data_IF_653669490955
#
_entry.id   IF_653669490955
#
_cell.length_a   1.000
_cell.length_b   1.000
_cell.length_c   1.000
_cell.angle_alpha   90.00
_cell.angle_beta   90.00
_cell.angle_gamma   90.00
#
_symmetry.space_group_name_H-M   'P 1'
#
loop_
_entity.id
_entity.type
_entity.pdbx_description
1 polymer ?
#
# COMPACT_ATOMS: atom_id res chain seq x y z
N UNK A 1 25.49 2.11 -3.86
CA UNK A 1 25.10 0.74 -4.05
C UNK A 1 23.61 1.10 -3.91
N UNK A 2 23.03 1.05 -5.18
CA UNK A 2 21.69 1.96 -6.04
C UNK A 2 20.50 0.07 -4.95
N UNK A 3 19.96 -0.01 -4.57
CA UNK A 3 19.04 -0.94 -4.35
C UNK A 3 17.78 -0.23 -5.41
N UNK A 4 18.00 -0.90 -6.49
CA UNK A 4 16.67 -0.30 -7.44
C UNK A 4 15.37 -0.82 -6.84
N UNK A 5 14.28 -0.31 -6.33
CA UNK A 5 13.12 -0.67 -5.96
C UNK A 5 12.49 -1.49 -6.82
N UNK A 6 12.92 -1.62 -7.89
CA UNK A 6 12.84 -2.89 -9.29
C UNK A 6 12.97 -4.11 -8.71
N UNK A 7 14.12 -4.48 -7.68
CA UNK A 7 14.63 -5.64 -7.52
C UNK A 7 13.74 -6.17 -6.27
N UNK A 8 12.92 -5.72 -5.83
CA UNK A 8 11.79 -6.16 -5.06
C UNK A 8 10.75 -6.91 -5.83
N UNK A 9 10.33 -6.08 -6.64
CA UNK A 9 9.53 -6.73 -7.27
C UNK A 9 9.70 -8.16 -8.84
N UNK A 10 10.94 -7.97 -8.89
CA UNK A 10 11.82 -8.82 -9.78
C UNK A 10 11.89 -10.38 -8.65
N UNK A 11 11.71 -10.41 -7.38
CA UNK A 11 11.76 -11.41 -7.01
C UNK A 11 10.26 -11.99 -6.57
N UNK A 12 9.33 -11.41 -7.17
CA UNK A 12 7.96 -12.07 -7.40
C UNK A 12 7.36 -12.30 -8.98
N UNK A 13 8.55 -12.32 -9.58
CA UNK A 13 8.37 -12.28 -11.43
C UNK A 13 9.24 -13.74 -11.29
N UNK A 14 9.93 -14.39 -10.72
CA UNK A 14 10.28 -15.30 -11.40
C UNK A 14 9.68 -16.64 -11.03
N UNK A 15 8.38 -16.79 -11.09
CA UNK A 15 7.81 -17.60 -10.93
C UNK A 15 6.80 -17.73 -12.30
N UNK A 16 7.02 -17.82 -13.35
CA UNK A 16 6.21 -18.18 -14.80
C UNK A 16 5.72 -17.74 -15.37
N UNK A 17 5.16 -18.29 -16.44
CA UNK A 17 5.12 -16.91 -17.59
C UNK A 17 3.68 -16.27 -17.59
N UNK A 18 3.14 -15.85 -16.18
CA UNK A 18 1.40 -14.82 -15.83
C UNK A 18 2.30 -13.44 -15.38
N UNK A 19 3.53 -13.15 -15.10
CA UNK A 19 3.75 -11.93 -14.09
C UNK A 19 4.47 -11.11 -15.42
N UNK A 20 4.52 -10.85 -16.67
CA UNK A 20 4.84 -9.48 -17.29
C UNK A 20 3.92 -8.59 -17.39
N UNK A 21 2.91 -9.22 -17.26
CA UNK A 21 2.07 -8.22 -17.08
C UNK A 21 1.61 -7.39 -16.29
N UNK A 22 2.14 -7.78 -14.51
CA UNK A 22 2.22 -7.17 -13.42
C UNK A 22 3.97 -6.06 -13.73
N UNK A 23 4.37 -6.91 -14.38
CA UNK A 23 5.58 -6.01 -14.26
C UNK A 23 5.39 -5.05 -15.80
N UNK A 24 4.68 -5.14 -16.59
CA UNK A 24 4.17 -3.56 -17.24
C UNK A 24 3.17 -2.79 -16.75
N UNK A 25 2.71 -3.24 -16.04
CA UNK A 25 1.70 -2.56 -15.05
C UNK A 25 2.35 -1.59 -14.01
N UNK A 26 3.04 -2.18 -13.47
CA UNK A 26 3.77 -1.36 -12.49
C UNK A 26 4.68 -0.14 -13.03
N UNK A 27 5.65 -0.90 -14.62
CA UNK A 27 6.44 0.31 -15.06
C UNK A 27 5.22 0.75 -15.60
N UNK A 28 3.87 0.89 -16.50
CA UNK A 28 3.16 1.88 -16.79
C UNK A 28 2.89 3.03 -15.62
N UNK A 29 2.56 2.36 -14.56
CA UNK A 29 2.36 3.43 -13.40
C UNK A 29 3.41 3.90 -13.15
N UNK A 30 4.88 3.53 -13.03
CA UNK A 30 5.62 4.42 -12.50
C UNK A 30 6.00 5.44 -13.62
N UNK A 31 5.78 5.28 -15.47
CA UNK A 31 5.66 5.88 -16.22
C UNK A 31 4.71 6.68 -16.45
N UNK A 32 3.11 6.42 -15.55
CA UNK A 32 2.29 7.51 -15.58
C UNK A 32 2.40 8.46 -14.90
N UNK A 33 3.68 8.01 -13.42
CA UNK A 33 4.20 9.31 -12.13
C UNK A 33 4.89 9.72 -12.50
N UNK A 34 5.95 9.68 -13.31
CA UNK A 34 6.72 10.39 -13.94
C UNK A 34 6.49 11.38 -14.98
N UNK A 35 5.87 10.74 -16.15
CA UNK A 35 5.42 11.84 -17.28
C UNK A 35 4.64 12.94 -16.79
N UNK A 36 3.85 12.34 -15.68
CA UNK A 36 2.71 13.50 -15.67
C UNK A 36 2.97 13.74 -14.70
N UNK A 37 4.20 13.76 -13.99
CA UNK A 37 4.67 14.55 -12.75
C UNK A 37 4.76 15.69 -12.74
N UNK A 38 5.00 16.40 -13.98
CA UNK A 38 5.68 17.49 -13.91
C UNK A 38 4.19 18.56 -14.56
N UNK A 39 3.25 17.89 -15.29
CA UNK A 39 1.42 18.46 -15.92
C UNK A 39 1.51 18.60 -14.32
N UNK A 40 1.50 17.83 -13.08
CA UNK A 40 0.49 17.80 -11.95
C UNK A 40 0.93 18.83 -10.80
N UNK A 41 2.87 19.25 -10.95
CA UNK A 41 3.77 20.44 -10.50
C UNK A 41 3.20 21.10 -10.54
N UNK A 42 2.74 21.28 -11.99
CA UNK A 42 2.81 22.47 -12.69
C UNK A 42 1.40 23.39 -11.88
N UNK A 43 0.30 22.29 -12.58
CA UNK A 43 -1.25 22.48 -11.57
C UNK A 43 -0.95 22.69 -9.71
N UNK A 44 0.08 22.26 -9.56
CA UNK A 44 0.11 22.36 -8.12
C UNK A 44 0.68 23.84 -7.76
N UNK A 45 2.13 24.48 -8.57
CA UNK A 45 2.38 25.39 -8.45
C UNK A 45 1.45 26.55 -8.72
N UNK A 46 0.47 26.37 -9.57
CA UNK A 46 -0.22 27.65 -10.04
C UNK A 46 -1.68 27.39 -9.02
N UNK A 47 -1.50 26.33 -8.27
CA UNK A 47 -2.74 26.73 -7.25
C UNK A 47 -2.36 27.48 -5.69
N UNK A 48 -0.78 27.26 -5.47
CA UNK A 48 -0.12 27.24 -4.86
C UNK A 48 0.12 28.77 -4.50
N UNK A 49 0.55 29.52 -6.06
CA UNK A 49 0.32 30.99 -6.23
C UNK A 49 -0.86 31.55 -5.90
N UNK A 50 -2.00 31.34 -6.25
CA UNK A 50 -3.51 31.83 -6.47
C UNK A 50 -3.95 31.44 -4.77
N UNK A 51 -3.61 30.22 -4.23
CA UNK A 51 -3.95 30.44 -2.53
C UNK A 51 -2.82 31.46 -1.86
N UNK A 52 -1.49 31.60 -2.02
CA UNK A 52 -0.99 32.51 -1.74
C UNK A 52 -1.10 33.88 -2.34
N UNK A 53 -1.57 34.42 -3.67
CA UNK A 53 -2.19 35.47 -3.52
C UNK A 53 -3.31 35.72 -2.66
N UNK A 54 -4.47 34.76 -2.57
CA UNK A 54 -5.53 35.26 -1.74
C UNK A 54 -5.10 35.72 -0.13
N UNK A 55 -4.26 34.64 -0.27
CA UNK A 55 -3.84 35.11 1.56
C UNK A 55 -3.19 36.03 1.55
N UNK A 56 -1.98 36.56 1.02
CA UNK A 56 -1.25 37.92 0.65
C UNK A 56 -2.69 38.99 0.46
N UNK A 57 -3.27 39.30 -0.10
CA UNK A 57 -4.80 40.38 -0.35
C UNK A 57 -5.38 40.35 0.97
N UNK A 58 -5.37 38.78 1.33
CA UNK A 58 -6.42 38.90 2.60
C UNK A 58 -5.33 39.78 4.18
N UNK A 59 -3.95 39.07 4.51
CA UNK A 59 -3.71 40.18 4.88
C UNK A 59 -3.12 41.33 5.15
N UNK A 60 -3.00 41.72 3.90
CA UNK A 60 -2.22 43.10 3.65
C UNK A 60 -3.60 44.14 3.60
N UNK A 61 -4.76 43.37 3.26
CA UNK A 61 -6.53 44.02 3.72
C UNK A 61 -6.66 44.19 4.85
N UNK A 62 -6.41 43.12 5.73
CA UNK A 62 -6.03 43.50 7.45
C UNK A 62 -5.48 43.84 8.00
N UNK A 63 -4.42 44.69 7.55
CA UNK A 63 -3.24 45.77 7.90
C UNK A 63 -3.91 46.84 7.52
N UNK A 64 -4.19 47.44 6.58
CA UNK A 64 -5.15 48.33 6.21
C UNK A 64 -6.27 48.74 6.99
N UNK A 65 -6.82 47.99 6.89
CA UNK A 65 -8.24 48.11 8.21
C UNK A 65 -7.64 48.54 9.76
N UNK A 66 -6.96 47.52 10.17
CA UNK A 66 -6.53 47.74 11.54
C UNK A 66 -5.62 49.18 11.79
N UNK A 67 -4.69 49.49 10.23
CA UNK A 67 -4.36 51.27 10.45
C UNK A 67 -5.48 52.60 10.26
N UNK A 68 -6.74 51.95 9.73
CA UNK A 68 -7.78 53.06 9.45
C UNK A 68 -8.30 53.46 10.77
N UNK A 69 -8.41 52.04 11.92
CA UNK A 69 -9.14 52.29 12.88
C UNK A 69 -8.46 53.14 13.99
N UNK A 70 -8.08 53.96 13.76
CA UNK A 70 -8.00 55.24 14.80
C UNK A 70 -8.17 54.97 16.72
N UNK A 71 -8.08 53.43 16.73
CA UNK A 71 -8.35 53.40 18.54
C UNK A 71 -6.92 53.22 19.23
N UNK A 72 -6.63 53.57 19.97
CA UNK A 72 -5.52 53.83 20.90
C UNK A 72 -5.08 52.27 21.24
N UNK A 73 -5.26 51.08 20.70
CA UNK A 73 -4.76 49.64 20.93
C UNK A 73 -4.30 49.33 19.33
N UNK A 74 -3.51 49.96 18.74
CA UNK A 74 -2.99 49.02 17.58
C UNK A 74 -2.23 48.43 17.57
N UNK A 75 -2.86 47.23 18.06
CA UNK A 75 -1.92 45.46 18.09
C UNK A 75 -0.80 45.99 16.90
N UNK A 76 0.61 46.13 17.09
CA UNK A 76 1.79 45.88 16.30
C UNK A 76 1.57 44.96 15.32
N UNK A 77 1.74 45.30 13.59
CA UNK A 77 1.99 44.62 12.80
C UNK A 77 2.81 42.96 13.72
N UNK A 78 2.01 41.94 13.27
CA UNK A 78 2.15 40.79 13.85
C UNK A 78 3.42 40.47 12.69
N UNK A 79 4.50 40.96 12.63
CA UNK A 79 6.06 40.48 11.65
C UNK A 79 5.47 38.84 11.90
N UNK A 80 5.29 37.82 12.84
CA UNK A 80 4.97 36.93 12.81
C UNK A 80 4.28 36.14 11.95
N UNK A 81 3.10 37.04 11.58
CA UNK A 81 2.09 36.11 10.86
C UNK A 81 2.67 36.34 9.10
N UNK A 82 3.37 37.30 8.88
CA UNK A 82 4.27 37.34 7.73
C UNK A 82 5.21 36.31 7.66
N UNK A 83 5.86 36.11 8.74
CA UNK A 83 7.25 35.12 9.19
C UNK A 83 6.76 33.46 8.52
N UNK A 84 5.33 33.69 9.40
CA UNK A 84 4.57 31.98 9.25
C UNK A 84 4.08 32.13 7.87
N UNK A 85 3.87 32.97 7.13
CA UNK A 85 3.40 32.91 5.64
C UNK A 85 4.60 32.34 4.48
N UNK A 86 5.66 32.89 5.03
CA UNK A 86 6.89 33.07 4.46
C UNK A 86 7.47 31.41 4.66
N UNK A 87 7.36 31.13 5.64
CA UNK A 87 7.71 29.62 6.19
C UNK A 87 6.50 28.59 5.24
N UNK A 88 5.21 28.93 4.95
CA UNK A 88 4.53 28.00 4.80
C UNK A 88 4.86 27.86 3.40
N UNK A 89 4.81 29.12 2.37
CA UNK A 89 5.01 29.04 1.28
C UNK A 89 6.27 28.18 0.82
N UNK A 90 7.71 29.00 1.50
CA UNK A 90 8.76 27.72 1.07
C UNK A 90 8.46 26.48 1.30
N UNK A 91 8.24 26.13 2.77
CA UNK A 91 7.58 24.66 2.76
C UNK A 91 6.97 23.74 1.18
N UNK A 92 5.65 24.93 0.90
CA UNK A 92 4.83 24.23 -0.23
C UNK A 92 6.02 24.27 -1.06
N UNK A 93 6.54 25.33 -1.80
CA UNK A 93 7.21 25.55 -3.30
C UNK A 93 8.23 24.21 -2.85
N UNK A 94 9.02 24.16 -1.74
CA UNK A 94 10.26 22.97 -1.97
C UNK A 94 9.74 21.51 -2.16
N UNK A 95 7.97 21.40 -0.80
CA UNK A 95 7.65 20.07 -0.93
C UNK A 95 7.37 19.68 -2.68
N UNK A 96 6.88 20.73 -3.59
CA UNK A 96 6.29 20.50 -4.43
C UNK A 96 7.54 20.41 -5.78
N UNK A 97 8.52 21.02 -5.24
CA UNK A 97 9.38 20.83 -6.55
C UNK A 97 10.12 19.59 -6.56
N UNK A 98 10.28 19.49 -5.09
CA UNK A 98 11.12 17.83 -4.84
C UNK A 98 9.43 16.72 -4.75
N UNK A 99 8.65 17.12 -5.63
CA UNK A 99 7.56 15.70 -5.25
C UNK A 99 8.08 14.44 -5.74
N UNK A 100 8.19 14.83 -7.20
CA UNK A 100 9.10 13.62 -7.88
C UNK A 100 10.36 13.81 -8.37
N UNK A 101 11.35 14.82 -8.44
CA UNK A 101 12.42 14.83 -8.86
C UNK A 101 13.48 14.69 -7.45
N UNK A 102 14.31 14.20 -7.31
CA UNK A 102 15.36 13.76 -6.30
C UNK A 102 15.53 15.10 -4.76
N UNK A 103 14.83 14.73 -3.96
CA UNK A 103 15.36 15.81 -3.38
C UNK A 103 17.54 15.79 -2.80
N UNK A 104 17.49 16.82 -2.81
CA UNK A 104 19.19 16.85 -2.75
C UNK A 104 20.26 16.18 -1.56
N UNK A 105 20.29 15.44 -1.89
CA UNK A 105 21.46 13.91 -0.78
C UNK A 105 20.56 12.75 -0.46
N UNK A 106 19.15 12.95 -1.64
CA UNK A 106 18.68 11.71 -1.41
C UNK A 106 18.41 11.33 -2.74
N UNK A 107 18.30 10.20 -3.06
CA UNK A 107 17.94 9.10 -4.22
C UNK A 107 16.82 9.30 -4.36
N UNK A 108 15.59 9.60 -4.20
CA UNK A 108 13.98 9.88 -4.13
C UNK A 108 13.21 10.90 -4.17
N UNK A 109 12.14 11.40 -4.36
CA UNK A 109 11.44 12.52 -3.87
C UNK A 109 10.13 12.25 -2.82
N UNK A 110 9.83 13.16 -2.93
CA UNK A 110 9.01 13.42 -1.27
C UNK A 110 7.76 12.04 -1.64
N UNK A 111 7.09 11.78 -3.28
CA UNK A 111 6.66 10.88 -3.47
C UNK A 111 7.06 9.39 -3.05
N UNK A 112 7.87 9.33 -3.05
CA UNK A 112 8.34 7.75 -2.32
C UNK A 112 8.73 7.57 -0.81
N UNK A 113 8.54 8.98 -0.22
CA UNK A 113 9.47 8.99 1.44
C UNK A 113 8.58 8.17 2.01
N UNK A 114 7.12 7.89 2.25
CA UNK A 114 6.78 6.62 3.37
C UNK A 114 6.92 5.50 2.31
N UNK A 115 6.78 4.95 0.76
CA UNK A 115 7.19 3.67 0.64
C UNK A 115 8.67 3.53 1.16
N UNK A 116 9.68 4.80 1.48
CA UNK A 116 11.02 3.67 1.43
C UNK A 116 10.55 3.06 2.88
N UNK A 117 10.35 4.26 3.50
CA UNK A 117 9.85 3.63 5.10
C UNK A 117 8.87 2.43 5.41
N UNK A 118 8.19 2.26 4.41
CA UNK A 118 7.60 0.59 4.29
C UNK A 118 8.84 -0.23 3.73
N UNK A 119 9.93 -0.03 3.17
CA UNK A 119 10.75 -0.72 2.65
C UNK A 119 11.73 -1.15 3.83
N UNK A 120 12.12 0.16 4.51
CA UNK A 120 12.74 -0.29 5.62
C UNK A 120 12.54 -1.14 6.59
N UNK A 121 11.58 -1.56 6.69
CA UNK A 121 10.68 -1.85 7.54
C UNK A 121 10.53 -3.56 7.04
N UNK A 122 10.22 -3.61 6.14
CA UNK A 122 9.95 -4.72 4.89
C UNK A 122 11.01 -5.84 4.96
N UNK A 123 12.39 -4.97 4.97
CA UNK A 123 13.61 -5.12 5.18
C UNK A 123 14.42 -5.81 6.30
N UNK A 124 13.62 -5.40 7.26
CA UNK A 124 14.19 -5.34 8.88
C UNK A 124 13.38 -6.66 9.13
N UNK A 125 12.05 -6.68 8.39
CA UNK A 125 11.46 -8.18 8.81
C UNK A 125 11.40 -9.75 8.12
N UNK A 126 12.92 -9.63 7.47
CA UNK A 126 13.39 -10.88 6.87
C UNK A 126 12.65 -11.03 5.34
N UNK A 127 13.45 -10.67 4.64
CA UNK A 127 12.63 -11.02 3.21
C UNK A 127 12.63 -11.98 2.31
N UNK A 128 13.26 -13.27 3.16
CA UNK A 128 13.01 -14.55 2.88
C UNK A 128 11.93 -15.21 2.98
N UNK A 129 11.35 -15.25 4.30
CA UNK A 129 10.04 -15.93 4.59
C UNK A 129 9.13 -15.77 3.29
N UNK A 130 8.65 -14.75 2.72
CA UNK A 130 7.44 -15.31 1.28
C UNK A 130 7.75 -15.66 0.17
N UNK A 131 9.60 -15.68 0.05
CA UNK A 131 9.79 -17.02 -0.65
C UNK A 131 9.95 -18.09 0.04
N UNK A 132 10.26 -18.34 1.08
CA UNK A 132 10.49 -19.57 1.67
C UNK A 132 8.81 -20.29 1.82
N UNK A 133 7.69 -19.42 2.01
CA UNK A 133 6.88 -19.79 2.21
C UNK A 133 5.99 -20.10 0.72
N UNK A 134 6.32 -19.34 -0.58
CA UNK A 134 6.53 -19.64 -2.01
C UNK A 134 6.65 -21.37 -2.44
N UNK A 135 7.84 -21.20 -1.82
CA UNK A 135 8.85 -22.62 -2.26
C UNK A 135 8.31 -24.00 -1.62
N UNK A 136 7.66 -23.71 -0.20
CA UNK A 136 7.04 -24.34 0.40
C UNK A 136 5.61 -25.00 -0.23
N UNK A 137 4.63 -24.08 -0.50
CA UNK A 137 3.40 -23.93 -1.62
C UNK A 137 3.72 -24.92 -2.61
N UNK A 138 4.71 -24.30 -3.50
CA UNK A 138 5.21 -25.19 -4.37
C UNK A 138 5.56 -26.16 -4.42
N UNK A 139 6.44 -26.77 -3.51
CA UNK A 139 6.83 -28.18 -3.34
C UNK A 139 5.64 -28.66 -3.27
N UNK A 140 4.68 -28.47 -2.30
CA UNK A 140 3.77 -28.81 -2.13
C UNK A 140 2.69 -29.59 -2.84
N UNK A 141 2.26 -28.56 -3.91
CA UNK A 141 1.59 -29.02 -5.18
C UNK A 141 2.78 -29.39 -6.38
N UNK A 142 4.01 -29.31 -6.49
CA UNK A 142 4.85 -29.94 -7.61
C UNK A 142 4.87 -31.67 -6.82
N UNK A 143 5.09 -31.89 -5.34
CA UNK A 143 4.74 -33.00 -4.73
C UNK A 143 3.42 -33.68 -4.96
N UNK A 144 2.51 -33.34 -5.69
CA UNK A 144 1.21 -33.36 -5.20
C UNK A 144 0.98 -34.53 -6.63
N UNK A 145 0.89 -35.54 -6.42
CA UNK A 145 0.38 -36.71 -7.93
C UNK A 145 -0.63 -36.12 -8.35
N UNK A 146 -0.81 -36.78 -10.36
CA UNK A 146 -1.88 -36.02 -10.23
C UNK A 146 -3.11 -37.62 -10.25
N UNK A 147 -4.49 -37.56 -10.15
CA UNK A 147 -5.21 -38.17 -10.10
C UNK A 147 -5.53 -39.06 -10.55
N UNK A 148 -6.33 -40.19 -10.01
CA UNK A 148 -6.36 -40.88 -11.31
C UNK A 148 -8.01 -40.93 -11.36
N UNK A 149 -8.46 -41.20 -13.26
CA UNK A 149 -10.15 -40.91 -13.68
C UNK A 149 -10.98 -41.28 -12.59
N UNK A 150 -10.49 -42.37 -11.91
CA UNK A 150 -11.72 -43.55 -11.72
C UNK A 150 -11.75 -43.51 -9.98
N UNK A 151 -11.01 -42.57 -9.56
CA UNK A 151 -10.91 -42.20 -8.27
C UNK A 151 -11.41 -41.10 -7.68
N UNK A 152 -12.70 -40.60 -7.28
CA UNK A 152 -13.87 -39.48 -7.49
C UNK A 152 -12.87 -38.63 -6.22
N UNK A 153 -12.72 -39.04 -4.79
CA UNK A 153 -12.27 -38.79 -4.02
C UNK A 153 -10.90 -37.80 -4.21
N UNK A 154 -10.23 -38.52 -4.74
CA UNK A 154 -8.65 -38.24 -5.25
C UNK A 154 -8.79 -36.87 -6.20
N UNK A 155 -9.43 -37.12 -7.32
CA UNK A 155 -10.34 -35.37 -7.93
C UNK A 155 -10.43 -34.49 -7.07
N UNK A 156 -11.02 -35.02 -6.19
CA UNK A 156 -12.03 -33.61 -5.62
C UNK A 156 -10.76 -32.89 -4.50
N UNK A 157 -10.42 -33.82 -3.82
CA UNK A 157 -9.15 -33.41 -2.98
C UNK A 157 -8.24 -32.61 -3.75
N UNK A 158 -7.71 -33.00 -4.76
CA UNK A 158 -6.33 -32.50 -5.60
C UNK A 158 -7.30 -31.15 -6.05
N UNK A 159 -8.32 -31.25 -6.69
CA UNK A 159 -9.12 -29.65 -6.99
C UNK A 159 -9.35 -28.74 -6.13
N UNK A 160 -9.30 -29.44 -4.29
CA UNK A 160 -9.16 -28.42 -2.80
C UNK A 160 -7.87 -28.18 -3.10
N UNK A 161 -6.89 -28.93 -3.15
CA UNK A 161 -5.53 -28.17 -2.87
C UNK A 161 -5.10 -27.21 -3.59
N UNK A 162 -5.24 -27.31 -4.60
CA UNK A 162 -5.24 -26.65 -5.47
C UNK A 162 -5.66 -25.13 -5.55
N UNK A 163 -7.05 -25.24 -5.41
CA UNK A 163 -7.98 -24.46 -4.89
C UNK A 163 -7.35 -23.14 -4.22
N UNK A 164 -7.05 -24.09 -2.78
CA UNK A 164 -6.61 -22.97 -1.13
C UNK A 164 -5.36 -22.75 -1.90
N UNK A 165 -4.14 -24.22 -2.34
CA UNK A 165 -2.95 -22.73 -2.34
C UNK A 165 -2.57 -21.95 -3.16
N UNK A 166 -3.59 -22.13 -4.40
CA UNK A 166 -4.36 -20.70 -5.70
C UNK A 166 -4.29 -19.66 -4.96
N UNK A 167 -5.80 -19.51 -4.02
CA UNK A 167 -6.24 -18.34 -3.41
C UNK A 167 -5.33 -17.84 -2.42
N UNK A 168 -4.58 -19.17 -1.58
CA UNK A 168 -3.84 -18.09 -0.63
C UNK A 168 -2.52 -17.17 -1.36
N UNK A 169 -1.66 -18.01 -2.79
CA UNK A 169 -0.78 -17.46 -3.48
C UNK A 169 -1.52 -16.17 -4.27
N UNK A 170 -2.80 -16.11 -4.53
CA UNK A 170 -3.60 -15.08 -5.05
C UNK A 170 -3.96 -13.70 -4.12
N UNK A 171 -4.02 -13.73 -2.88
CA UNK A 171 -4.55 -12.91 -1.80
C UNK A 171 -2.94 -12.35 -1.46
N UNK A 172 -2.28 -12.96 -1.25
CA UNK A 172 -0.66 -12.63 -1.06
C UNK A 172 -0.24 -11.73 -1.71
N UNK A 173 -0.55 -12.23 -3.50
CA UNK A 173 -0.46 -10.81 -4.49
C UNK A 173 -1.24 -9.96 -4.56
N UNK A 174 -2.49 -10.32 -4.35
CA UNK A 174 -3.75 -9.11 -4.11
C UNK A 174 -2.85 -7.83 -3.43
N UNK A 175 -2.42 -8.10 -2.41
CA UNK A 175 -2.31 -7.19 -1.14
C UNK A 175 -1.05 -6.39 -1.46
N UNK A 176 -0.06 -7.22 -1.84
CA UNK A 176 1.36 -6.38 -2.64
C UNK A 176 0.99 -5.29 -3.97
N UNK A 177 -0.07 -6.18 -4.41
CA UNK A 177 -0.50 -5.08 -5.84
C UNK A 177 -0.87 -3.93 -5.61
N UNK A 178 -1.86 -4.13 -4.70
CA UNK A 178 -2.98 -3.22 -4.19
C UNK A 178 -2.51 -2.06 -3.53
N UNK A 179 -1.38 -2.58 -2.31
CA UNK A 179 -0.28 -1.63 -1.68
C UNK A 179 0.24 -0.53 -2.93
N UNK A 180 1.17 -1.12 -4.00
CA UNK A 180 1.64 -0.28 -5.03
C UNK A 180 0.64 0.78 -5.65
N UNK A 181 0.09 0.06 -5.90
CA UNK A 181 -1.21 0.81 -7.03
C UNK A 181 -2.06 2.12 -6.47
N UNK A 182 -2.69 1.98 -4.82
CA UNK A 182 -3.09 2.65 -4.15
C UNK A 182 -1.72 3.58 -3.70
N UNK A 183 -1.30 3.26 -3.13
CA UNK A 183 0.07 4.40 -3.31
C UNK A 183 0.82 5.27 -3.95
N UNK A 184 1.04 4.70 -5.68
CA UNK A 184 1.46 5.28 -6.94
C UNK A 184 0.02 6.21 -7.07
N UNK A 185 -0.98 5.69 -7.31
CA UNK A 185 -2.30 6.52 -7.57
C UNK A 185 -2.59 7.44 -6.66
N UNK A 186 -2.38 7.57 -5.32
CA UNK A 186 -2.30 8.82 -4.60
C UNK A 186 -1.15 9.21 -3.97
N UNK A 187 0.09 9.41 -4.75
CA UNK A 187 0.93 9.79 -4.96
C UNK A 187 0.91 10.63 -5.86
N UNK A 188 0.50 10.74 -6.90
CA UNK A 188 0.18 10.97 -8.04
C UNK A 188 -0.30 12.78 -7.65
N UNK A 189 -1.03 12.62 -6.75
CA UNK A 189 -1.74 13.81 -6.37
C UNK A 189 -1.71 14.76 -4.92
N UNK A 190 -0.46 14.27 -4.75
CA UNK A 190 0.51 14.87 -4.03
C UNK A 190 0.60 16.66 -4.35
N UNK A 191 0.93 17.13 -5.13
CA UNK A 191 1.27 18.32 -5.47
C UNK A 191 0.01 19.16 -5.63
N UNK A 192 -1.52 18.67 -6.01
CA UNK A 192 -2.15 19.52 -5.58
C UNK A 192 -2.89 19.58 -3.60
N UNK A 193 -2.52 18.69 -3.44
CA UNK A 193 -2.74 18.39 -1.86
C UNK A 193 -1.84 19.77 -1.06
N UNK A 194 -0.59 19.61 -1.65
CA UNK A 194 0.55 20.50 -0.66
C UNK A 194 -0.16 21.77 -0.29
N UNK A 195 -0.61 22.50 -1.51
CA UNK A 195 -1.09 24.08 -1.48
C UNK A 195 -2.18 23.86 -0.30
N UNK A 196 -2.49 23.57 -0.38
CA UNK A 196 -3.60 23.13 0.83
C UNK A 196 -3.45 23.48 2.57
N UNK A 197 -2.08 23.24 2.64
CA UNK A 197 -1.24 23.42 4.21
C UNK A 197 -1.38 25.26 4.20
N UNK A 198 -1.57 25.82 3.18
CA UNK A 198 -1.29 27.44 3.44
C UNK A 198 -2.73 27.67 4.10
N UNK A 199 -3.92 27.04 3.79
CA UNK A 199 -4.87 27.54 4.61
C UNK A 199 -5.31 27.00 5.88
N UNK A 200 -5.80 27.79 6.49
CA UNK A 200 -5.88 26.56 8.21
C UNK A 200 -7.73 26.07 7.71
N UNK A 201 -8.50 26.66 7.00
CA UNK A 201 -9.76 25.91 6.55
C UNK A 201 -9.24 24.20 5.36
N UNK A 202 -8.17 24.46 4.87
CA UNK A 202 -7.79 23.15 4.17
C UNK A 202 -6.69 22.25 4.67
N UNK A 203 -6.15 22.91 5.63
CA UNK A 203 -4.96 21.84 6.10
C UNK A 203 -5.59 20.60 6.93
N UNK A 204 -6.51 20.36 7.13
CA UNK A 204 -6.83 19.28 7.57
C UNK A 204 -6.98 18.45 6.45
N UNK A 205 -7.62 18.76 5.01
CA UNK A 205 -7.36 17.85 3.94
C UNK A 205 -6.13 17.04 3.50
N UNK A 206 -4.81 18.15 4.28
CA UNK A 206 -3.54 17.79 3.55
C UNK A 206 -3.65 16.80 4.38
N UNK A 207 -3.52 17.09 5.71
CA UNK A 207 -2.89 15.88 6.55
C UNK A 207 -3.67 14.61 6.28
N UNK A 208 -5.03 14.51 6.28
CA UNK A 208 -5.75 13.68 5.86
C UNK A 208 -5.07 12.75 4.58
N UNK A 209 -4.87 13.41 3.60
CA UNK A 209 -3.64 12.89 2.42
C UNK A 209 -2.70 12.42 2.70
N UNK A 210 -2.30 12.71 3.84
CA UNK A 210 -0.59 12.34 4.30
C UNK A 210 -0.91 11.18 5.10
N UNK A 211 -1.86 10.54 5.38
CA UNK A 211 -2.14 9.49 6.58
C UNK A 211 -2.58 8.70 5.55
N UNK A 212 -3.59 9.01 4.21
CA UNK A 212 -3.84 8.22 3.39
C UNK A 212 -2.82 7.61 2.93
N UNK A 213 -1.76 8.25 2.29
CA UNK A 213 -0.15 7.88 1.75
C UNK A 213 0.40 6.55 3.01
N UNK A 214 0.42 7.36 3.85
CA UNK A 214 0.77 6.90 4.79
C UNK A 214 0.33 5.37 5.34
N UNK A 215 -1.25 5.05 5.46
CA UNK A 215 -1.70 4.02 5.11
C UNK A 215 -1.65 2.67 3.92
N UNK A 216 -1.60 3.41 2.93
CA UNK A 216 -1.38 2.90 1.94
C UNK A 216 0.20 2.17 1.64
N UNK A 217 0.86 3.12 2.19
CA UNK A 217 2.33 2.16 2.05
C UNK A 217 2.83 1.81 3.11
N UNK A 218 1.93 1.71 4.14
CA UNK A 218 2.52 0.45 5.52
C UNK A 218 1.16 -0.64 5.18
N UNK A 219 0.75 -1.10 4.49
CA UNK A 219 0.25 -1.81 4.14
C UNK A 219 0.82 -3.37 3.41
N UNK A 220 2.03 -3.03 2.89
CA UNK A 220 2.88 -3.78 2.41
C UNK A 220 4.21 -4.33 3.67
N UNK A 221 4.23 -3.31 4.36
CA UNK A 221 4.63 -3.55 5.97
C UNK A 221 4.05 -4.50 7.02
N UNK A 222 2.99 -4.01 6.82
CA UNK A 222 2.18 -5.02 7.82
C UNK A 222 1.37 -6.07 7.36
N UNK A 223 1.83 -6.30 6.05
CA UNK A 223 1.77 -7.90 5.16
C UNK A 223 2.71 -8.26 5.36
N UNK A 224 4.09 -8.07 5.43
CA UNK A 224 5.09 -8.72 5.61
C UNK A 224 5.50 -9.21 7.24
N UNK A 225 5.01 -8.26 7.81
CA UNK A 225 4.61 -8.95 9.56
C UNK A 225 3.94 -9.96 9.77
N UNK A 226 2.60 -10.20 8.69
CA UNK A 226 2.08 -11.21 8.98
C UNK A 226 2.44 -12.51 8.02
N UNK A 227 3.41 -12.39 6.84
CA UNK A 227 3.62 -13.53 6.26
C UNK A 227 5.15 -13.84 6.77
N UNK A 228 5.58 -13.15 8.00
CA UNK A 228 7.00 -13.64 8.59
C UNK A 228 6.25 -14.83 9.67
N UNK A 229 5.19 -14.43 10.60
CA UNK A 229 4.48 -14.97 11.31
C UNK A 229 4.18 -16.46 10.75
N UNK A 230 3.06 -16.43 9.86
CA UNK A 230 2.52 -17.34 9.34
C UNK A 230 3.64 -18.67 8.18
N UNK A 231 4.50 -17.46 7.70
CA UNK A 231 5.77 -18.46 6.83
C UNK A 231 6.22 -19.96 8.09
N UNK A 232 6.69 -19.06 9.11
CA UNK A 232 6.91 -20.34 9.72
C UNK A 232 5.84 -21.10 10.42
N UNK A 233 4.32 -20.65 10.90
CA UNK A 233 3.52 -22.03 11.22
C UNK A 233 3.33 -22.37 10.05
N UNK A 234 3.33 -22.31 8.45
CA UNK A 234 2.96 -22.46 7.66
C UNK A 234 3.59 -23.73 7.14
N UNK A 235 5.06 -23.12 6.96
CA UNK A 235 6.00 -24.61 7.20
C UNK A 235 6.09 -25.47 7.74
N UNK A 236 6.09 -25.06 9.05
CA UNK A 236 6.26 -26.17 10.39
C UNK A 236 5.23 -27.29 10.05
N UNK A 237 3.50 -26.55 9.98
CA UNK A 237 2.24 -27.41 9.48
C UNK A 237 2.75 -28.24 8.25
N UNK A 238 3.09 -27.82 7.57
CA UNK A 238 3.75 -28.91 6.34
C UNK A 238 4.36 -29.86 6.49
N UNK A 239 5.66 -29.73 7.01
CA UNK A 239 6.76 -30.72 7.42
C UNK A 239 6.25 -31.62 8.17
N UNK A 240 5.53 -31.73 9.38
CA UNK A 240 4.84 -32.22 10.66
C UNK A 240 3.57 -32.98 9.83
N UNK A 241 3.21 -32.18 9.32
CA UNK A 241 1.85 -33.31 8.86
C UNK A 241 2.45 -34.39 7.67
N UNK A 242 2.93 -33.49 6.49
CA UNK A 242 3.24 -34.59 5.45
C UNK A 242 5.12 -35.48 5.33
N UNK A 243 5.38 -34.84 6.51
CA UNK A 243 6.52 -34.88 6.34
C UNK A 243 7.46 -35.34 5.35
N UNK A 244 7.09 -34.68 3.97
CA UNK A 244 8.03 -35.08 2.65
C UNK A 244 6.67 -35.50 1.98
N UNK A 245 6.10 -36.47 2.42
CA UNK A 245 5.16 -37.07 1.29
C UNK A 245 3.92 -36.36 1.40
N UNK A 246 3.94 -35.72 -0.30
CA UNK A 246 2.47 -35.36 -0.79
C UNK A 246 1.85 -36.22 -1.42
N UNK A 247 1.91 -37.56 -1.54
CA UNK A 247 0.35 -38.20 -2.10
C UNK A 247 -1.29 -37.96 -1.57
N UNK A 248 -1.60 -37.99 -2.53
CA UNK A 248 -3.00 -37.94 -2.49
C UNK A 248 -3.46 -38.70 -1.23
N UNK A 249 -3.10 -39.99 -0.69
CA UNK A 249 -4.01 -40.28 0.66
C UNK A 249 -3.45 -39.68 1.84
N UNK A 250 -1.85 -39.03 1.93
CA UNK A 250 -1.85 -37.76 2.73
C UNK A 250 -2.68 -36.50 2.85
N UNK A 251 -2.68 -36.54 2.04
CA UNK A 251 -3.98 -35.16 1.84
C UNK A 251 -5.28 -35.38 2.01
N UNK A 252 -5.72 -36.47 1.36
CA UNK A 252 -6.88 -37.14 2.37
C UNK A 252 -7.28 -37.05 3.96
N UNK A 253 -6.43 -37.95 3.98
CA UNK A 253 -6.28 -38.14 5.90
C UNK A 253 -6.25 -36.62 6.78
N UNK A 254 -5.22 -35.53 6.35
CA UNK A 254 -4.93 -34.60 6.56
C UNK A 254 -6.09 -33.46 6.41
N UNK A 255 -7.06 -33.60 5.03
CA UNK A 255 -7.74 -32.68 4.20
C UNK A 255 -8.44 -31.60 5.25
N UNK A 256 -9.29 -32.06 6.78
CA UNK A 256 -9.29 -31.21 7.75
C UNK A 256 -9.03 -30.15 8.18
N UNK A 257 -7.67 -30.78 8.80
CA UNK A 257 -6.14 -29.68 9.45
C UNK A 257 -5.78 -28.49 7.74
N UNK A 258 -5.65 -29.27 7.12
CA UNK A 258 -5.21 -28.53 5.95
C UNK A 258 -6.26 -27.11 5.26
N UNK A 259 -7.67 -28.02 5.62
CA UNK A 259 -8.74 -26.75 4.77
C UNK A 259 -8.64 -25.51 6.22
N UNK A 260 -8.67 -25.87 7.35
CA UNK A 260 -8.93 -25.80 8.92
C UNK A 260 -7.33 -24.17 8.91
N UNK A 261 -6.47 -24.30 8.10
CA UNK A 261 -5.25 -23.84 8.75
C UNK A 261 -4.98 -22.61 7.34
N UNK A 262 -5.30 -23.30 5.93
CA UNK A 262 -5.34 -22.16 4.84
C UNK A 262 -6.82 -21.20 4.74
N UNK A 263 -7.63 -21.41 5.29
CA UNK A 263 -8.88 -20.96 5.82
C UNK A 263 -8.35 -19.69 6.78
N UNK A 264 -8.11 -19.84 7.93
CA UNK A 264 -7.44 -19.10 8.75
C UNK A 264 -6.11 -18.23 8.67
N UNK A 265 -5.47 -18.42 7.26
CA UNK A 265 -4.17 -17.66 6.94
C UNK A 265 -4.92 -16.85 5.72
N UNK A 266 -5.80 -17.16 5.20
CA UNK A 266 -6.67 -16.63 4.22
C UNK A 266 -7.48 -15.24 4.74
N UNK A 267 -8.19 -15.84 6.26
CA UNK A 267 -8.83 -14.67 6.46
C UNK A 267 -8.13 -13.53 7.25
N UNK A 268 -6.41 -14.22 7.91
CA UNK A 268 -5.80 -13.45 8.77
C UNK A 268 -5.16 -11.89 7.59
N UNK A 269 -5.56 -13.21 6.55
CA UNK A 269 -4.12 -12.34 5.21
C UNK A 269 -5.47 -11.06 4.81
N UNK A 270 -6.40 -11.21 4.17
CA UNK A 270 -7.33 -10.52 4.21
C UNK A 270 -7.96 -8.90 5.61
N UNK A 271 -7.36 -9.71 6.75
CA UNK A 271 -7.64 -8.33 7.84
C UNK A 271 -6.00 -7.62 7.48
N UNK A 272 -5.07 -7.52 6.93
CA UNK A 272 -3.61 -6.82 6.62
C UNK A 272 -4.28 -5.37 6.37
N UNK A 273 -5.29 -5.02 5.57
CA UNK A 273 -5.70 -3.50 5.23
C UNK A 273 -6.33 -3.34 6.60
N UNK A 274 -7.54 -3.70 6.99
CA UNK A 274 -7.93 -3.47 8.08
C UNK A 274 -6.79 -3.08 8.85
N UNK A 275 -6.51 -3.61 9.96
CA UNK A 275 -5.55 -3.56 10.99
C UNK A 275 -4.35 -2.37 10.73
N UNK A 276 -3.96 -2.36 8.84
CA UNK A 276 -3.20 -1.16 8.51
C UNK A 276 -3.53 0.30 9.19
N UNK A 277 -4.79 0.18 8.53
CA UNK A 277 -5.65 1.62 8.71
C UNK A 277 -5.82 2.08 9.71
N UNK A 278 -6.44 0.68 10.73
CA UNK A 278 -6.03 1.27 12.42
C UNK A 278 -5.24 1.53 13.14
N UNK A 279 -4.09 1.18 12.78
CA UNK A 279 -2.52 1.70 13.04
C UNK A 279 -2.38 2.52 12.26
N UNK A 280 -2.39 2.67 10.91
CA UNK A 280 -1.64 4.39 10.12
C UNK A 280 -3.02 5.44 9.86
N UNK A 281 -4.12 5.03 9.79
CA UNK A 281 -5.15 5.73 9.06
C UNK A 281 -5.60 6.58 10.38
N UNK A 282 -5.10 7.84 10.21
CA UNK A 282 -5.81 8.56 11.16
C UNK A 282 -6.78 9.71 11.44
N UNK A 283 -8.15 8.30 11.17
CA UNK A 283 -9.56 8.36 11.31
C UNK A 283 -10.59 9.05 9.75
N UNK A 284 -9.42 8.61 8.79
CA UNK A 284 -9.90 9.34 7.39
C UNK A 284 -10.68 7.65 6.69
N UNK A 285 -11.30 7.02 6.88
CA UNK A 285 -11.77 6.44 6.04
C UNK A 285 -11.94 5.60 5.06
N UNK A 286 -11.24 6.12 4.43
CA UNK A 286 -11.24 5.74 2.79
C UNK A 286 -10.45 4.54 2.56
N UNK A 287 -9.67 3.87 3.74
CA UNK A 287 -8.56 2.98 3.27
C UNK A 287 -9.80 1.74 3.87
N UNK A 288 -10.70 1.81 4.91
CA UNK A 288 -11.51 1.10 5.29
C UNK A 288 -12.59 0.64 4.52
N UNK A 289 -13.00 1.86 3.65
CA UNK A 289 -13.74 1.31 2.26
C UNK A 289 -13.39 0.29 1.19
N UNK A 290 -12.11 0.56 1.17
CA UNK A 290 -11.17 -0.86 0.32
C UNK A 290 -11.09 -1.99 1.01
N UNK A 291 -11.11 -2.23 2.09
CA UNK A 291 -10.65 -2.85 3.17
C UNK A 291 -12.43 -3.59 3.44
N UNK A 292 -13.13 -2.40 3.19
CA UNK A 292 -14.93 -3.58 3.46
C UNK A 292 -15.37 -3.82 1.55
N UNK A 293 -15.00 -2.98 1.09
CA UNK A 293 -15.08 -3.45 -0.37
C UNK A 293 -14.06 -4.76 -1.08
N UNK A 294 -13.40 -4.71 -0.24
CA UNK A 294 -12.15 -6.55 -0.69
C UNK A 294 -12.91 -7.52 0.19
N UNK A 295 -13.33 -6.87 1.52
CA UNK A 295 -13.90 -8.29 2.13
C UNK A 295 -15.37 -8.31 1.97
N UNK A 296 -16.21 -7.81 1.26
CA UNK A 296 -17.32 -7.71 0.40
C UNK A 296 -17.58 -9.07 -0.64
N UNK A 297 -16.02 -8.66 -1.56
CA UNK A 297 -16.01 -9.37 -2.85
C UNK A 297 -15.68 -11.04 -2.59
N UNK A 298 -15.20 -11.37 -1.59
CA UNK A 298 -14.71 -12.42 -0.68
C UNK A 298 -16.21 -12.90 -0.06
N UNK A 299 -16.91 -12.18 0.49
CA UNK A 299 -17.88 -12.83 1.30
C UNK A 299 -19.06 -13.49 -0.03
N UNK A 300 -18.76 -12.78 -1.25
CA UNK A 300 -19.75 -13.04 -1.96
C UNK A 300 -19.11 -14.07 -2.95
N UNK A 301 -18.04 -13.86 -3.38
CA UNK A 301 -17.06 -15.31 -4.08
C UNK A 301 -17.09 -16.34 -2.92
N UNK A 302 -17.69 -16.22 -1.30
CA UNK A 302 -17.72 -17.72 -0.83
C UNK A 302 -18.95 -17.94 -0.79
N UNK A 303 -19.87 -17.22 -1.52
CA UNK A 303 -21.26 -17.64 -1.29
C UNK A 303 -21.82 -18.00 -2.29
N UNK A 304 -21.43 -17.47 -3.43
CA UNK A 304 -21.04 -18.43 -4.83
C UNK A 304 -20.38 -19.91 -4.99
N UNK A 305 -19.38 -19.90 -4.21
CA UNK A 305 -18.72 -21.63 -4.25
C UNK A 305 -19.29 -22.08 -3.41
N UNK A 306 -20.48 -21.44 -2.28
CA UNK A 306 -21.07 -22.13 -1.77
C UNK A 306 -22.45 -22.72 -2.41
N UNK A 307 -22.67 -22.03 -3.71
CA UNK A 307 -24.15 -22.31 -4.10
C UNK A 307 -23.82 -22.95 -5.01
N UNK A 308 -22.65 -23.14 -5.71
CA UNK A 308 -22.41 -24.15 -6.93
C UNK A 308 -21.93 -25.72 -6.41
#
# INVERSE_FOLDING_TARGET
MILHPMASLAFFLQAGPGVDWLYQFTNNLTNLTTANGDALSSIGMSLLAFISLIKLVRMVAHWNISTMTISLSAQPVRIGDLVEFLMQLIICLLVINYWVTPFPGASFGFNHLFSYFAQVIVAALDQNSLTQLQNALSTALNGTPQPSYLAPMEILTYLLVYIFVGLAGGILFLINCSSFIFYGVAALFGPIFVPLLMTRTFRGKFYNFVDVLLSFAMIRAVASAFIFVWSGFLITFLQQTFNGDYSLPMWIANLYGVIAVFIAFILNMTMVPTITQTLFGGGSGAAGRVAQFAEALLIRAAAVAAAA
#
